data_IF_631224711050
#
_entry.id   IF_631224711050
#
_cell.length_a   1.000
_cell.length_b   1.000
_cell.length_c   1.000
_cell.angle_alpha   90.00
_cell.angle_beta   90.00
_cell.angle_gamma   90.00
#
_symmetry.space_group_name_H-M   'P 1'
#
loop_
_entity.id
_entity.type
_entity.pdbx_description
1 polymer ?
#
# COMPACT_ATOMS: atom_id res chain seq x y z
N UNK A 1 -5.92 -9.96 -7.64
CA UNK A 1 -5.24 -8.44 -6.65
C UNK A 1 -3.62 -8.72 -6.71
N UNK A 2 -3.47 -7.72 -6.55
CA UNK A 2 -1.54 -7.98 -6.88
C UNK A 2 -1.13 -7.52 -5.42
N UNK A 3 0.08 -8.48 -5.19
CA UNK A 3 0.41 -8.70 -3.45
C UNK A 3 2.11 -7.54 -3.81
N UNK A 4 2.46 -7.30 -2.37
CA UNK A 4 3.52 -6.73 -2.25
C UNK A 4 3.76 -6.21 -0.90
N UNK A 5 4.75 -6.48 -0.77
CA UNK A 5 5.16 -5.33 1.16
C UNK A 5 5.20 -4.12 1.04
N UNK A 6 5.19 -4.03 2.37
CA UNK A 6 5.30 -2.39 3.19
C UNK A 6 6.82 -2.10 2.94
N UNK A 7 7.08 -1.05 2.20
CA UNK A 7 8.55 -0.65 2.02
C UNK A 7 8.24 0.34 3.70
N UNK A 8 7.41 1.62 4.32
CA UNK A 8 7.68 1.84 4.83
C UNK A 8 5.90 2.30 4.91
N UNK A 9 5.80 2.80 6.11
CA UNK A 9 4.33 3.64 6.44
C UNK A 9 4.22 4.55 7.43
N UNK A 10 3.81 5.46 7.96
CA UNK A 10 3.85 6.39 8.63
C UNK A 10 2.21 6.92 9.04
N UNK A 11 1.56 6.53 10.20
CA UNK A 11 1.03 6.48 10.52
C UNK A 11 0.94 7.59 11.01
N UNK A 12 1.20 8.75 11.47
CA UNK A 12 0.69 10.11 11.76
C UNK A 12 0.99 10.47 10.68
N UNK A 13 1.10 10.54 9.10
CA UNK A 13 0.85 11.22 8.70
C UNK A 13 -0.64 10.57 7.81
N UNK A 14 -0.58 9.38 7.78
CA UNK A 14 -1.81 8.23 7.59
C UNK A 14 -1.39 7.75 5.53
N UNK A 15 0.02 7.78 5.40
CA UNK A 15 0.33 7.26 4.09
C UNK A 15 1.37 6.47 3.85
N UNK A 16 1.70 5.24 2.86
CA UNK A 16 2.67 5.11 2.97
C UNK A 16 3.40 4.46 1.16
N UNK A 17 4.01 3.40 1.26
CA UNK A 17 4.53 2.53 -0.01
C UNK A 17 4.11 1.66 -0.12
N UNK A 18 3.99 0.84 -1.07
CA UNK A 18 4.00 -0.61 -1.37
C UNK A 18 5.44 -1.12 -2.39
N UNK A 19 5.74 -2.10 -1.38
CA UNK A 19 7.16 -2.39 -3.18
C UNK A 19 6.08 -4.10 -3.52
N UNK A 20 5.68 -3.62 -4.81
CA UNK A 20 5.36 -4.67 -5.56
C UNK A 20 5.72 -5.90 -5.56
N UNK A 21 5.92 -7.04 -5.49
CA UNK A 21 6.06 -8.52 -5.37
C UNK A 21 6.16 -8.79 -6.87
N UNK A 22 6.15 -8.00 -7.75
CA UNK A 22 7.04 -8.33 -9.45
C UNK A 22 7.46 -7.15 -9.87
N UNK A 23 7.71 -6.68 -9.02
CA UNK A 23 8.91 -5.08 -8.97
C UNK A 23 7.85 -4.09 -9.91
N UNK A 24 9.31 -3.14 -9.82
CA UNK A 24 8.66 -1.86 -10.44
C UNK A 24 8.66 -0.94 -9.30
N UNK A 25 7.61 0.16 -9.70
CA UNK A 25 7.81 1.46 -9.04
C UNK A 25 6.68 1.35 -7.84
N UNK A 26 7.19 1.88 -6.33
CA UNK A 26 6.57 1.72 -5.34
C UNK A 26 5.14 2.19 -5.73
N UNK A 27 4.18 1.95 -5.09
CA UNK A 27 2.89 2.66 -4.77
C UNK A 27 2.69 3.45 -3.43
N UNK A 28 2.14 4.57 -4.35
CA UNK A 28 1.65 4.81 -2.79
C UNK A 28 0.26 4.24 -2.54
N UNK A 29 0.12 4.20 -0.56
CA UNK A 29 -1.04 3.50 -0.34
C UNK A 29 -1.44 4.76 1.04
N UNK A 30 -2.56 5.11 0.86
CA UNK A 30 -3.28 5.90 2.24
C UNK A 30 -4.00 5.23 3.20
N UNK A 31 -4.15 5.48 4.01
CA UNK A 31 -4.68 4.86 5.47
C UNK A 31 -6.37 4.57 5.10
N UNK A 32 -6.74 5.30 4.52
CA UNK A 32 -8.46 5.13 4.21
C UNK A 32 -8.48 3.84 3.17
N UNK A 33 -8.00 3.38 2.49
CA UNK A 33 -7.49 2.90 1.37
C UNK A 33 -6.89 1.12 2.49
N UNK A 34 -6.73 1.15 3.65
CA UNK A 34 -6.24 -0.04 4.51
C UNK A 34 -7.85 -0.09 4.93
N UNK A 35 -7.93 -1.35 5.63
CA UNK A 35 -9.38 -1.70 6.47
C UNK A 35 -9.27 -1.48 7.59
N UNK A 36 -8.28 -0.42 8.40
CA UNK A 36 -8.26 0.13 9.82
C UNK A 36 -7.02 -0.61 10.42
N UNK A 37 -6.18 -1.13 9.60
CA UNK A 37 -5.07 -1.83 10.23
C UNK A 37 -3.88 -0.99 9.56
N UNK A 38 -3.14 -1.30 11.37
CA UNK A 38 -1.43 -0.17 11.17
C UNK A 38 -0.48 -1.23 10.37
N UNK A 39 -0.50 -0.58 9.01
CA UNK A 39 1.11 -1.55 8.61
C UNK A 39 2.15 -1.22 8.98
N UNK A 40 2.81 -2.26 8.99
CA UNK A 40 4.57 -1.55 9.46
C UNK A 40 5.70 -2.73 8.42
N UNK A 41 6.68 -1.77 8.23
CA UNK A 41 7.68 -2.38 7.31
C UNK A 41 7.89 -3.55 7.36
N UNK A 42 7.66 -4.13 6.10
CA UNK A 42 8.03 -5.85 5.87
C UNK A 42 6.52 -6.27 5.89
N UNK A 43 5.68 -5.38 6.04
CA UNK A 43 4.32 -6.43 6.00
C UNK A 43 4.01 -6.95 4.85
N UNK A 44 3.21 -8.18 4.60
CA UNK A 44 2.78 -8.62 3.28
C UNK A 44 1.40 -8.01 3.16
N UNK A 45 0.96 -8.06 1.84
CA UNK A 45 -0.19 -6.99 1.69
C UNK A 45 -0.73 -7.50 0.39
N UNK A 46 -2.21 -7.50 0.20
CA UNK A 46 -2.56 -7.94 -1.27
C UNK A 46 -3.37 -6.29 -1.47
N UNK A 47 -3.49 -6.25 -2.72
CA UNK A 47 -3.83 -4.70 -2.66
C UNK A 47 -4.68 -5.10 -4.35
N UNK A 48 -5.42 -3.86 -5.00
CA UNK A 48 -5.92 -3.56 -6.27
C UNK A 48 -5.14 -2.15 -6.63
N UNK A 49 -4.72 -1.73 -8.04
CA UNK A 49 -4.41 -0.44 -8.45
C UNK A 49 -5.39 0.12 -8.96
N UNK A 50 -5.26 1.25 -8.09
CA UNK A 50 -6.16 2.18 -8.75
C UNK A 50 -5.63 3.63 -9.02
N UNK A 51 -5.88 4.73 -9.87
CA UNK A 51 -5.83 6.04 -10.36
C UNK A 51 -5.76 6.85 -8.77
N UNK A 52 -5.34 7.69 -8.15
CA UNK A 52 -5.21 8.68 -7.61
C UNK A 52 -4.87 9.84 -8.29
N UNK A 53 -5.45 11.01 -7.29
CA UNK A 53 -4.55 12.10 -8.41
C UNK A 53 -3.20 12.54 -8.79
N UNK A 54 -2.19 11.78 -7.94
CA UNK A 54 -0.74 11.61 -8.81
C UNK A 54 0.12 10.51 -9.19
N UNK A 55 -1.65 9.67 -9.68
CA UNK A 55 -1.06 8.51 -10.30
C UNK A 55 -1.41 7.04 -9.78
N UNK A 56 -0.85 6.43 -10.20
CA UNK A 56 -1.24 4.58 -9.78
C UNK A 56 -1.45 4.89 -7.65
N UNK A 57 -1.98 4.47 -7.45
CA UNK A 57 -1.78 3.94 -6.05
C UNK A 57 -2.64 2.22 -5.49
N UNK A 58 -2.31 1.96 -4.64
CA UNK A 58 -2.59 0.76 -4.29
C UNK A 58 -3.94 0.71 -3.40
N UNK A 59 -5.15 0.67 -3.72
CA UNK A 59 -6.61 0.56 -2.82
C UNK A 59 -6.84 -0.92 -2.60
N UNK A 60 -8.09 -0.60 -1.83
CA UNK A 60 -8.21 -2.20 -1.12
C UNK A 60 -7.30 -2.63 -0.25
N UNK A 61 -6.27 -2.25 0.12
CA UNK A 61 -5.44 -3.19 0.75
C UNK A 61 -5.66 -3.87 2.09
N UNK A 62 -5.05 -4.81 2.02
CA UNK A 62 -5.10 -5.78 3.18
C UNK A 62 -4.21 -7.04 3.43
N UNK A 63 -3.91 -6.65 4.74
CA UNK A 63 -2.30 -7.80 5.03
C UNK A 63 -2.80 -8.85 4.77
N UNK A 64 -1.93 -10.08 4.73
CA UNK A 64 -2.11 -11.24 3.99
C UNK A 64 -1.95 -12.67 4.63
#
# INVERSE_FOLDING_TARGET
MAKGTIKWFNEDKGFGFIEPAEGGNDLFVHHSETDGYALNEGDKVEYEIGEGKKGPCAVSVKTV
#
